data_IF_873141436535
#
_entry.id   IF_873141436535
#
_cell.length_a   1.000
_cell.length_b   1.000
_cell.length_c   1.000
_cell.angle_alpha   90.00
_cell.angle_beta   90.00
_cell.angle_gamma   90.00
#
_symmetry.space_group_name_H-M   'P 1'
#
loop_
_entity.id
_entity.type
_entity.pdbx_description
1 polymer ?
#
# COMPACT_ATOMS: atom_id res chain seq x y z
N UNK A 1 7.19 -8.78 -10.47
CA UNK A 1 7.28 -9.92 -10.94
C UNK A 1 6.26 -10.60 -11.92
N UNK A 2 6.29 -10.45 -13.13
CA UNK A 2 5.35 -11.10 -14.29
C UNK A 2 4.98 -12.54 -13.60
N UNK A 3 3.58 -12.34 -13.18
CA UNK A 3 2.84 -13.45 -13.12
C UNK A 3 1.88 -14.14 -13.81
N UNK A 4 2.23 -15.42 -13.95
CA UNK A 4 0.57 -15.96 -15.26
C UNK A 4 -0.29 -16.14 -14.30
N UNK A 5 -1.29 -15.81 -14.46
CA UNK A 5 -2.79 -16.11 -14.25
C UNK A 5 -2.52 -18.13 -14.71
N UNK A 6 -3.78 -18.51 -13.83
CA UNK A 6 -4.08 -19.99 -13.71
C UNK A 6 -4.54 -20.05 -15.37
N UNK A 7 -5.31 -18.96 -15.90
CA UNK A 7 -5.96 -18.69 -17.07
C UNK A 7 -4.71 -18.83 -18.54
N UNK A 8 -3.24 -17.99 -18.37
CA UNK A 8 -2.05 -18.23 -18.72
C UNK A 8 -1.93 -16.73 -19.23
N UNK A 9 -2.51 -16.33 -18.82
CA UNK A 9 -2.18 -14.30 -18.85
C UNK A 9 -1.52 -13.89 -18.40
N UNK A 10 -0.69 -12.59 -18.29
CA UNK A 10 0.95 -12.33 -17.64
C UNK A 10 0.25 -11.16 -17.17
N UNK A 11 0.40 -10.59 -16.05
CA UNK A 11 0.22 -9.66 -14.84
C UNK A 11 1.19 -8.89 -14.93
N UNK A 12 1.93 -7.75 -15.63
CA UNK A 12 2.96 -6.78 -15.51
C UNK A 12 2.61 -6.12 -14.39
N UNK A 13 3.30 -5.64 -13.71
CA UNK A 13 3.45 -3.97 -12.51
C UNK A 13 3.23 -2.82 -13.59
N UNK A 14 3.35 -1.80 -13.26
CA UNK A 14 3.23 -0.23 -13.99
C UNK A 14 4.72 -0.01 -13.89
N UNK A 15 5.59 -0.29 -13.23
CA UNK A 15 6.99 -0.18 -12.92
C UNK A 15 7.71 -1.29 -13.97
N UNK A 16 7.59 -2.47 -14.28
CA UNK A 16 7.79 -3.63 -15.12
C UNK A 16 7.88 -3.04 -16.82
N UNK A 17 5.97 -2.26 -17.02
CA UNK A 17 5.96 -1.67 -18.61
C UNK A 17 6.81 -0.93 -18.31
N UNK A 18 7.13 0.17 -18.08
CA UNK A 18 8.01 1.01 -17.38
C UNK A 18 9.51 0.95 -17.42
N UNK A 19 9.84 -0.16 -17.43
CA UNK A 19 11.31 -0.90 -17.26
C UNK A 19 11.53 -1.16 -19.01
N UNK A 20 10.27 -2.23 -19.21
CA UNK A 20 10.29 -2.48 -20.74
C UNK A 20 9.94 -1.54 -21.77
N UNK A 21 9.44 -0.35 -21.27
CA UNK A 21 9.46 0.94 -21.96
C UNK A 21 10.87 1.35 -22.38
N UNK A 22 11.59 1.90 -21.36
CA UNK A 22 12.93 2.71 -21.30
C UNK A 22 13.93 1.81 -22.05
N UNK A 23 14.02 0.59 -21.26
CA UNK A 23 15.18 -0.78 -21.86
C UNK A 23 14.48 -2.11 -21.83
N UNK A 24 13.98 -2.55 -22.92
CA UNK A 24 13.49 -4.11 -23.47
C UNK A 24 14.13 -4.89 -22.75
N UNK A 25 15.36 -4.78 -23.31
CA UNK A 25 16.94 -5.76 -22.65
C UNK A 25 17.09 -5.87 -21.37
N UNK A 26 17.12 -4.52 -20.86
CA UNK A 26 17.33 -4.62 -19.51
C UNK A 26 15.90 -5.25 -18.59
N UNK A 27 15.07 -5.34 -18.93
CA UNK A 27 13.60 -5.78 -18.84
C UNK A 27 13.40 -7.65 -18.87
N UNK A 28 14.06 -8.17 -20.07
CA UNK A 28 14.36 -9.41 -20.20
C UNK A 28 15.49 -9.51 -18.80
N UNK A 29 16.61 -9.12 -19.36
CA UNK A 29 17.77 -9.31 -18.29
C UNK A 29 16.99 -9.72 -16.62
N UNK A 30 16.18 -8.69 -16.18
CA UNK A 30 15.87 -8.78 -14.74
C UNK A 30 14.85 -9.86 -14.93
N UNK A 31 13.65 -9.89 -15.68
CA UNK A 31 12.17 -10.84 -15.20
C UNK A 31 12.64 -12.03 -15.48
N UNK A 32 12.99 -12.08 -17.24
CA UNK A 32 13.21 -13.72 -17.62
C UNK A 32 14.28 -14.31 -17.42
N UNK A 33 15.72 -14.12 -17.58
CA UNK A 33 17.19 -14.82 -17.28
C UNK A 33 17.24 -13.94 -15.75
N UNK A 34 16.36 -13.90 -14.92
CA UNK A 34 16.19 -13.65 -13.34
C UNK A 34 17.38 -13.03 -12.77
N UNK A 35 18.35 -12.09 -13.45
CA UNK A 35 19.61 -11.43 -13.17
C UNK A 35 19.27 -11.01 -11.88
N UNK A 36 19.71 -11.05 -11.30
CA UNK A 36 19.17 -10.42 -9.29
C UNK A 36 20.17 -8.86 -9.37
N UNK A 37 19.34 -8.75 -9.42
CA UNK A 37 19.34 -6.12 -9.23
C UNK A 37 19.50 -6.36 -7.68
N UNK A 38 21.05 -6.14 -7.06
CA UNK A 38 20.89 -5.43 -5.99
C UNK A 38 19.89 -4.09 -5.63
N UNK A 39 19.29 -4.17 -4.99
CA UNK A 39 17.99 -3.32 -4.22
C UNK A 39 18.97 -1.55 -4.00
N UNK A 40 18.84 -0.88 -4.22
CA UNK A 40 19.67 0.49 -4.22
C UNK A 40 19.19 0.71 -2.41
N UNK A 41 19.93 1.27 -2.32
CA UNK A 41 19.51 1.76 -1.00
C UNK A 41 18.80 2.92 -0.59
N UNK A 42 18.19 3.70 -1.53
CA UNK A 42 17.56 4.85 -2.26
C UNK A 42 15.90 3.92 -2.04
N UNK A 43 15.98 2.82 -2.83
CA UNK A 43 14.88 2.08 -2.88
C UNK A 43 14.31 1.68 -1.78
N UNK A 44 15.05 1.00 -0.83
CA UNK A 44 15.17 0.27 0.38
C UNK A 44 14.69 1.82 1.43
N UNK A 45 15.04 3.00 1.78
CA UNK A 45 14.89 4.27 2.60
C UNK A 45 13.47 4.27 1.41
N UNK A 46 13.15 4.70 0.76
CA UNK A 46 11.68 5.08 0.22
C UNK A 46 10.80 3.96 0.50
N UNK A 47 10.53 2.72 1.04
CA UNK A 47 9.90 1.61 0.97
C UNK A 47 9.95 1.59 2.58
N UNK A 48 10.70 1.84 3.13
CA UNK A 48 10.60 2.59 4.87
C UNK A 48 9.52 3.30 5.07
N UNK A 49 9.99 4.31 4.05
CA UNK A 49 8.62 5.60 4.33
C UNK A 49 7.46 5.33 3.94
N UNK A 50 7.14 4.90 3.20
CA UNK A 50 6.15 4.09 2.77
C UNK A 50 5.12 3.45 3.82
N UNK A 51 5.73 2.70 4.32
CA UNK A 51 5.19 1.88 5.71
C UNK A 51 4.98 2.75 6.90
N UNK A 52 6.06 3.38 7.13
CA UNK A 52 6.19 4.69 8.46
C UNK A 52 4.54 5.62 7.83
N UNK A 53 4.55 6.37 6.56
CA UNK A 53 3.45 6.85 6.73
C UNK A 53 2.44 6.29 6.37
N UNK A 54 2.28 4.83 5.63
CA UNK A 54 0.77 3.63 6.05
C UNK A 54 0.25 3.52 7.54
N UNK A 55 1.30 3.47 8.53
CA UNK A 55 1.29 3.59 9.35
C UNK A 55 0.55 4.21 10.40
N UNK A 56 1.18 5.49 10.34
CA UNK A 56 0.32 6.64 11.08
C UNK A 56 -0.70 7.44 10.21
N UNK A 57 -1.30 7.09 8.76
CA UNK A 57 -2.10 7.15 8.37
C UNK A 57 -3.39 6.18 9.01
N UNK A 58 -2.61 4.79 9.19
CA UNK A 58 -4.14 3.78 9.95
C UNK A 58 -4.12 4.21 11.46
N UNK A 59 -3.10 4.97 12.16
CA UNK A 59 -3.71 5.15 13.56
C UNK A 59 -4.07 6.37 13.36
N UNK A 60 -4.27 7.49 12.67
CA UNK A 60 -5.21 8.33 12.27
C UNK A 60 -6.66 7.88 12.38
N UNK A 61 -6.62 7.05 11.12
CA UNK A 61 -8.13 6.75 10.96
C UNK A 61 -8.70 6.01 12.52
N UNK A 62 -7.83 5.37 12.87
CA UNK A 62 -7.86 4.82 14.30
C UNK A 62 -8.78 5.19 15.20
N UNK A 63 -7.70 6.54 15.71
CA UNK A 63 -8.00 7.68 16.75
C UNK A 63 -9.05 7.90 16.01
N UNK A 64 -8.93 8.58 14.81
CA UNK A 64 -10.53 8.96 14.42
C UNK A 64 -12.02 8.46 14.49
N UNK A 65 -11.81 7.12 14.18
CA UNK A 65 -13.13 6.27 14.57
C UNK A 65 -13.54 5.92 15.91
N UNK A 66 -12.15 6.11 17.02
CA UNK A 66 -12.52 5.95 18.35
C UNK A 66 -13.24 7.13 18.78
N UNK A 67 -12.50 8.17 18.59
CA UNK A 67 -13.15 9.71 18.85
C UNK A 67 -14.95 9.82 18.50
N UNK A 68 -15.50 9.06 17.07
CA UNK A 68 -16.26 9.42 16.42
C UNK A 68 -17.74 8.42 17.48
N UNK A 69 -16.98 7.60 18.05
CA UNK A 69 -17.96 6.47 18.88
C UNK A 69 -18.00 6.93 20.32
N UNK A 70 -17.00 7.42 20.61
CA UNK A 70 -16.90 8.25 22.24
C UNK A 70 -17.84 9.25 21.97
N UNK A 71 -18.15 10.20 20.96
CA UNK A 71 -18.89 11.15 20.54
C UNK A 71 -20.44 10.93 20.55
N UNK A 72 -20.79 9.93 19.80
CA UNK A 72 -21.86 9.22 19.54
C UNK A 72 -22.87 8.77 20.94
N UNK A 73 -21.75 8.08 22.00
CA UNK A 73 -21.91 7.97 23.21
C UNK A 73 -22.04 8.92 24.30
N UNK A 74 -21.65 10.08 23.78
CA UNK A 74 -21.99 11.12 24.86
C UNK A 74 -23.36 11.79 24.41
N UNK A 75 -23.38 11.78 23.04
CA UNK A 75 -24.85 12.07 22.44
C UNK A 75 -26.35 11.51 23.03
N UNK A 76 -26.05 10.39 23.02
CA UNK A 76 -26.77 9.29 23.49
C UNK A 76 -26.97 9.27 25.15
N UNK A 77 -26.07 9.43 25.66
CA UNK A 77 -26.29 9.91 26.92
C UNK A 77 -27.20 10.68 27.53
N UNK A 78 -26.57 12.14 26.69
CA UNK A 78 -27.11 13.09 27.19
C UNK A 78 -28.56 13.35 26.75
N UNK A 79 -28.60 12.83 25.72
CA UNK A 79 -30.48 12.21 25.04
C UNK A 79 -31.26 11.58 26.06
N UNK A 80 -30.70 10.30 26.66
CA UNK A 80 -31.36 9.80 27.60
C UNK A 80 -31.51 10.55 28.68
N UNK A 81 -30.65 10.93 29.33
CA UNK A 81 -31.06 12.05 30.70
C UNK A 81 -31.87 13.25 30.16
N UNK A 82 -32.03 13.62 28.99
CA UNK A 82 -32.92 14.83 28.59
C UNK A 82 -34.31 14.11 28.37
N UNK A 83 -34.75 12.84 28.29
CA UNK A 83 -36.19 12.49 27.86
C UNK A 83 -36.71 11.53 29.14
N UNK A 84 -35.69 11.65 30.57
CA UNK A 84 -36.25 11.14 31.61
C UNK A 84 -36.31 12.13 32.58
#
# INVERSE_FOLDING_TARGET
MARRTTDGKFILSAGEIGAYVVCPEAWRLTQVDRVKQKRSERSSTGEQLHKEWAETVDESFYLSRGVRIVVLLIILTSLLVALN
#
